data_IF_896600928388
#
_entry.id   IF_896600928388
#
_cell.length_a   1.000
_cell.length_b   1.000
_cell.length_c   1.000
_cell.angle_alpha   90.00
_cell.angle_beta   90.00
_cell.angle_gamma   90.00
#
_symmetry.space_group_name_H-M   'P 1'
#
loop_
_entity.id
_entity.type
_entity.pdbx_description
1 polymer ?
#
# COMPACT_ATOMS: atom_id res chain seq x y z
N UNK A 1 -41.77 35.58 -48.98
CA UNK A 1 -41.96 33.89 -48.07
C UNK A 1 -40.63 33.85 -48.03
N UNK A 2 -39.87 34.07 -46.44
CA UNK A 2 -38.82 33.19 -45.97
C UNK A 2 -37.87 32.31 -47.16
N UNK A 3 -36.72 32.50 -46.96
CA UNK A 3 -35.19 32.18 -47.42
C UNK A 3 -35.53 30.45 -46.53
N UNK A 4 -34.64 30.01 -47.46
CA UNK A 4 -33.71 28.65 -47.21
C UNK A 4 -32.30 28.85 -47.50
N UNK A 5 -31.46 29.38 -46.37
CA UNK A 5 -30.43 29.27 -46.11
C UNK A 5 -29.23 27.86 -45.57
N UNK A 6 -29.25 27.08 -46.43
CA UNK A 6 -28.68 25.28 -45.85
C UNK A 6 -27.58 25.80 -44.97
N UNK A 7 -27.60 25.50 -43.94
CA UNK A 7 -26.39 24.89 -43.04
C UNK A 7 -25.21 24.51 -43.64
N UNK A 8 -23.91 24.89 -44.05
CA UNK A 8 -22.84 24.11 -44.12
C UNK A 8 -22.39 23.77 -43.08
N UNK A 9 -22.77 22.26 -43.11
CA UNK A 9 -22.15 21.50 -41.52
C UNK A 9 -20.62 21.69 -42.12
N UNK A 10 -19.98 22.37 -40.68
CA UNK A 10 -18.56 21.91 -40.70
C UNK A 10 -18.02 20.75 -40.19
N UNK A 11 -17.87 19.46 -41.08
CA UNK A 11 -17.29 18.37 -40.54
C UNK A 11 -15.87 19.05 -40.37
N UNK A 12 -15.26 18.98 -38.63
CA UNK A 12 -14.11 18.88 -38.35
C UNK A 12 -13.48 18.06 -39.46
N UNK A 13 -12.85 18.59 -40.34
CA UNK A 13 -11.51 17.57 -40.93
C UNK A 13 -9.97 17.81 -40.38
N UNK A 14 -10.21 16.56 -39.55
CA UNK A 14 -8.96 16.02 -39.32
C UNK A 14 -7.79 16.21 -40.04
N UNK A 15 -6.85 17.39 -40.41
CA UNK A 15 -6.23 17.55 -40.93
C UNK A 15 -5.18 16.46 -41.12
N UNK A 16 -4.77 16.19 -42.73
CA UNK A 16 -3.83 14.56 -42.42
C UNK A 16 -2.34 15.58 -42.14
N UNK A 17 -1.68 16.55 -41.35
CA UNK A 17 -0.81 16.35 -40.93
C UNK A 17 -1.19 16.02 -39.55
N UNK A 18 -2.24 16.22 -38.98
CA UNK A 18 -2.45 15.84 -37.47
C UNK A 18 -2.54 14.13 -36.92
N UNK A 19 -3.02 13.40 -38.46
CA UNK A 19 -3.08 11.94 -38.61
C UNK A 19 -1.38 11.62 -38.27
N UNK A 20 -0.76 12.12 -39.21
CA UNK A 20 0.56 12.45 -39.22
C UNK A 20 2.18 12.27 -37.90
N UNK A 21 1.28 13.68 -37.04
CA UNK A 21 1.91 13.73 -35.69
C UNK A 21 1.09 12.90 -34.88
N UNK A 22 0.25 12.41 -35.00
CA UNK A 22 -0.31 11.15 -34.34
C UNK A 22 0.22 10.11 -34.39
N UNK A 23 0.24 9.90 -35.46
CA UNK A 23 1.09 8.35 -35.84
C UNK A 23 2.97 8.23 -35.88
N UNK A 24 3.61 9.38 -35.73
CA UNK A 24 5.04 9.71 -35.32
C UNK A 24 4.78 9.57 -33.86
N UNK A 25 3.98 9.89 -33.02
CA UNK A 25 3.61 10.07 -31.34
C UNK A 25 4.07 8.49 -31.18
N UNK A 26 2.53 7.80 -31.50
CA UNK A 26 2.71 6.29 -31.49
C UNK A 26 3.86 5.62 -31.75
N UNK A 27 4.49 6.15 -32.78
CA UNK A 27 5.86 5.13 -33.49
C UNK A 27 7.03 5.75 -32.26
N UNK A 28 7.29 7.21 -31.98
CA UNK A 28 8.12 7.20 -30.46
C UNK A 28 7.82 6.32 -29.22
N UNK A 29 6.60 6.52 -28.92
CA UNK A 29 5.98 5.26 -27.75
C UNK A 29 6.30 3.72 -28.15
N UNK A 30 5.97 3.55 -29.34
CA UNK A 30 6.57 2.00 -29.29
C UNK A 30 7.94 1.50 -29.27
N UNK A 31 8.91 2.89 -29.95
CA UNK A 31 10.44 2.89 -29.62
C UNK A 31 10.74 2.70 -28.11
N UNK A 32 10.15 3.75 -27.37
CA UNK A 32 10.48 3.34 -25.96
C UNK A 32 9.91 2.46 -24.92
N UNK A 33 8.97 1.64 -25.64
CA UNK A 33 8.30 0.82 -24.53
C UNK A 33 9.17 -0.59 -25.41
N UNK A 34 9.34 -0.41 -26.63
CA UNK A 34 10.38 -1.71 -27.37
C UNK A 34 12.34 -1.91 -26.76
N UNK A 35 12.54 -0.57 -26.44
CA UNK A 35 13.76 -0.12 -25.32
C UNK A 35 13.29 -0.86 -23.97
N UNK A 36 12.49 -0.77 -23.12
CA UNK A 36 12.45 -0.88 -22.18
C UNK A 36 12.50 -2.48 -21.78
N UNK A 37 11.45 -2.92 -23.16
CA UNK A 37 11.09 -4.38 -22.88
C UNK A 37 12.64 -5.23 -23.03
N UNK A 38 13.23 -4.38 -24.04
CA UNK A 38 14.69 -5.00 -23.94
C UNK A 38 15.69 -5.35 -22.96
N UNK A 39 15.47 -3.94 -22.32
CA UNK A 39 16.25 -3.89 -21.55
C UNK A 39 15.71 -4.76 -19.94
N UNK A 40 14.48 -4.54 -20.08
CA UNK A 40 14.13 -5.80 -18.98
C UNK A 40 14.43 -7.43 -19.52
N UNK A 41 14.48 -7.58 -20.34
CA UNK A 41 14.58 -9.29 -21.10
C UNK A 41 16.44 -9.52 -20.78
N UNK A 42 16.93 -8.55 -21.10
CA UNK A 42 18.93 -8.47 -20.62
C UNK A 42 18.93 -8.40 -19.58
N UNK A 43 18.32 -7.75 -18.94
CA UNK A 43 18.08 -8.08 -17.07
C UNK A 43 17.47 -9.64 -16.59
N UNK A 44 16.74 -9.80 -17.29
CA UNK A 44 16.45 -11.03 -17.01
C UNK A 44 17.40 -12.54 -17.25
N UNK A 45 18.04 -12.34 -18.36
CA UNK A 45 18.76 -13.15 -18.80
C UNK A 45 19.99 -13.19 -17.75
N UNK A 46 20.62 -12.04 -17.49
CA UNK A 46 21.80 -11.78 -17.07
C UNK A 46 21.49 -12.44 -15.55
N UNK A 47 20.24 -12.24 -14.98
CA UNK A 47 20.22 -12.68 -13.52
C UNK A 47 19.68 -14.39 -13.46
N UNK A 48 19.02 -14.51 -14.73
CA UNK A 48 19.22 -16.03 -15.37
C UNK A 48 20.41 -17.04 -14.95
N UNK A 49 21.39 -16.17 -15.91
CA UNK A 49 22.86 -16.92 -15.81
C UNK A 49 23.40 -17.10 -14.17
N UNK A 50 23.10 -15.54 -13.86
CA UNK A 50 23.92 -15.58 -12.28
C UNK A 50 23.09 -16.32 -11.08
N UNK A 51 21.94 -17.10 -11.43
CA UNK A 51 21.13 -18.35 -10.58
C UNK A 51 21.77 -19.06 -10.83
N UNK A 52 22.12 -20.03 -12.24
CA UNK A 52 22.51 -21.17 -12.86
C UNK A 52 24.14 -21.12 -11.94
N UNK A 53 24.84 -20.39 -11.91
CA UNK A 53 26.06 -20.45 -11.32
C UNK A 53 26.19 -20.62 -9.74
N UNK A 54 26.31 -22.21 -9.21
CA UNK A 54 26.60 -22.11 -8.04
C UNK A 54 27.39 -21.69 -7.46
N UNK A 55 28.78 -20.69 -7.29
CA UNK A 55 29.46 -20.32 -7.34
C UNK A 55 29.51 -18.84 -6.47
N UNK A 56 28.04 -18.94 -6.84
CA UNK A 56 27.70 -17.47 -5.94
C UNK A 56 26.84 -17.81 -4.65
N UNK A 57 27.39 -17.54 -3.38
CA UNK A 57 26.66 -17.40 -2.20
C UNK A 57 25.30 -16.96 -1.88
N UNK A 58 24.51 -17.85 -1.10
CA UNK A 58 23.17 -17.57 -0.95
C UNK A 58 22.63 -15.86 -0.33
N UNK A 59 24.02 -15.71 -0.03
CA UNK A 59 24.20 -13.98 0.72
C UNK A 59 23.59 -13.02 -0.50
N UNK A 60 24.72 -13.22 -1.40
CA UNK A 60 24.30 -12.56 -2.75
C UNK A 60 23.16 -12.67 -3.58
N UNK A 61 22.73 -13.89 -3.37
CA UNK A 61 21.75 -13.95 -4.27
C UNK A 61 20.25 -13.50 -3.48
N UNK A 62 20.43 -13.34 -1.98
CA UNK A 62 19.35 -12.62 -0.99
C UNK A 62 19.99 -11.51 -1.05
N UNK A 63 20.62 -10.60 -1.70
CA UNK A 63 21.12 -9.23 -1.48
C UNK A 63 20.09 -8.84 -3.33
N UNK A 64 20.59 -9.39 -4.26
CA UNK A 64 19.47 -9.64 -5.40
C UNK A 64 18.19 -9.24 -5.52
N UNK A 65 17.61 -9.71 -4.71
CA UNK A 65 16.56 -9.88 -4.62
C UNK A 65 15.32 -8.27 -4.67
N UNK A 66 16.10 -7.51 -3.83
CA UNK A 66 15.75 -6.51 -3.27
C UNK A 66 15.19 -6.54 -2.06
N UNK A 67 14.28 -5.27 -1.41
CA UNK A 67 13.56 -5.37 0.03
C UNK A 67 11.91 -5.95 -0.61
N UNK A 68 11.98 -6.74 0.42
CA UNK A 68 10.57 -7.65 0.10
C UNK A 68 9.32 -6.63 -0.16
N UNK A 69 8.91 -6.50 -0.69
CA UNK A 69 7.73 -5.66 -0.91
C UNK A 69 6.28 -6.35 0.01
N UNK A 70 6.30 -7.61 0.43
CA UNK A 70 5.41 -7.88 1.08
C UNK A 70 5.88 -7.50 2.79
N UNK A 71 6.32 -6.00 3.48
CA UNK A 71 6.28 -6.34 4.87
C UNK A 71 5.33 -6.93 5.51
N UNK A 72 6.26 -7.26 6.51
CA UNK A 72 5.17 -8.22 7.72
C UNK A 72 4.01 -7.24 8.48
N UNK A 73 2.66 -7.48 8.24
CA UNK A 73 1.71 -6.82 8.54
C UNK A 73 1.14 -7.37 9.79
N UNK A 74 1.25 -6.72 11.16
CA UNK A 74 0.31 -7.16 12.15
C UNK A 74 -0.65 -6.44 12.40
N UNK A 75 -2.01 -7.07 12.60
CA UNK A 75 -3.14 -6.29 12.92
C UNK A 75 -3.32 -6.04 14.09
N UNK A 76 -2.30 -6.27 15.60
CA UNK A 76 -2.48 -5.59 17.00
C UNK A 76 -0.69 -5.83 17.20
N UNK A 77 -0.52 -5.09 18.47
CA UNK A 77 1.01 -5.61 19.36
C UNK A 77 0.16 -4.80 20.56
N UNK A 78 0.93 -5.21 21.49
CA UNK A 78 0.89 -5.28 23.03
C UNK A 78 2.21 -4.82 23.24
N UNK A 79 2.00 -3.67 24.38
CA UNK A 79 3.04 -2.75 25.19
C UNK A 79 2.36 -2.84 26.49
N UNK A 80 3.54 -2.96 27.14
CA UNK A 80 2.97 -2.65 28.83
C UNK A 80 1.90 -3.40 29.22
N UNK A 81 1.71 -4.57 28.64
CA UNK A 81 0.61 -4.97 29.09
C UNK A 81 -0.89 -5.16 28.59
N UNK A 82 -0.61 -4.02 27.43
CA UNK A 82 -1.54 -3.45 27.29
C UNK A 82 -2.01 -3.87 25.40
N UNK A 83 -2.93 -4.05 25.19
CA UNK A 83 -3.22 -5.33 23.88
C UNK A 83 -3.74 -4.22 22.81
N UNK A 84 -3.08 -3.74 21.55
CA UNK A 84 -3.46 -2.39 20.63
C UNK A 84 -4.15 -3.39 19.03
N UNK A 85 -4.73 -2.69 18.60
CA UNK A 85 -5.02 -3.07 17.30
C UNK A 85 -4.86 -2.17 16.26
N UNK A 86 -5.18 -2.37 15.13
CA UNK A 86 -5.07 -1.90 13.70
C UNK A 86 -6.35 -1.13 13.54
N UNK A 87 -6.56 0.20 12.85
CA UNK A 87 -8.01 0.48 12.67
C UNK A 87 -8.63 -0.14 11.43
N UNK A 88 -8.02 -1.43 10.42
CA UNK A 88 -8.89 -1.94 9.69
C UNK A 88 -9.41 -2.58 11.05
N UNK A 89 -9.06 -3.54 12.00
CA UNK A 89 -9.22 -4.71 12.01
C UNK A 89 -10.65 -4.55 13.60
N UNK A 90 -10.31 -2.70 13.81
CA UNK A 90 -11.19 -2.44 15.07
C UNK A 90 -12.23 -1.93 14.27
N UNK A 91 -12.81 -1.48 13.19
CA UNK A 91 -13.69 -1.56 12.07
C UNK A 91 -14.76 -2.12 11.44
N UNK A 92 -13.86 -3.52 12.08
CA UNK A 92 -14.56 -5.17 11.63
C UNK A 92 -15.47 -5.16 12.88
N UNK A 93 -15.17 -4.49 14.04
CA UNK A 93 -15.49 -5.09 15.69
C UNK A 93 -16.65 -4.16 15.75
N UNK A 94 -18.37 -5.03 16.17
CA UNK A 94 -19.27 -4.14 16.66
C UNK A 94 -19.61 -3.57 17.84
N UNK A 95 -17.94 -3.40 18.54
CA UNK A 95 -17.74 -2.88 19.75
C UNK A 95 -16.00 -2.15 19.84
N UNK A 96 -16.39 -0.98 19.94
CA UNK A 96 -15.25 -0.02 19.75
C UNK A 96 -15.00 0.01 21.26
N UNK A 97 -14.26 -1.33 21.96
CA UNK A 97 -13.77 -1.42 22.95
C UNK A 97 -12.15 -1.28 23.26
N UNK A 98 -11.93 -1.38 22.10
CA UNK A 98 -9.89 -1.61 21.69
C UNK A 98 -9.13 -0.15 22.32
N UNK A 99 -8.77 -0.17 23.96
CA UNK A 99 -8.29 0.39 24.86
C UNK A 99 -8.91 1.12 25.76
N UNK A 100 -9.89 0.47 26.02
CA UNK A 100 -10.35 0.84 26.89
C UNK A 100 -10.44 -0.47 27.89
N UNK A 101 -9.51 0.13 29.48
CA UNK A 101 -9.27 -0.57 30.26
C UNK A 101 -10.08 -0.11 31.48
N UNK A 102 -10.90 -1.11 32.30
CA UNK A 102 -11.66 -0.17 34.15
C UNK A 102 -10.74 -0.72 35.08
N UNK A 103 -9.81 0.02 35.98
CA UNK A 103 -9.13 -0.21 36.63
C UNK A 103 -9.94 0.36 38.24
N UNK A 104 -11.11 -1.15 38.77
CA UNK A 104 -11.45 -1.02 39.47
C UNK A 104 -10.71 -1.16 40.70
N UNK A 105 -10.34 0.50 41.84
CA UNK A 105 -9.90 0.16 43.04
C UNK A 105 -10.94 0.04 43.78
N UNK A 106 -10.72 -0.27 44.80
CA UNK A 106 -11.17 -1.28 46.22
C UNK A 106 -10.79 -0.40 47.27
N UNK A 107 -11.60 -0.16 48.27
CA UNK A 107 -10.78 0.76 49.50
C UNK A 107 -11.30 -0.33 50.56
N UNK A 108 -10.34 -1.36 51.19
CA UNK A 108 -10.59 -1.89 52.58
C UNK A 108 -10.02 -1.16 53.53
N UNK A 109 -10.39 -1.34 54.92
CA UNK A 109 -10.49 -0.89 56.20
C UNK A 109 -10.23 -1.67 56.82
N UNK A 110 -9.10 -1.97 57.33
CA UNK A 110 -8.79 -2.67 58.69
C UNK A 110 -9.61 -2.96 60.03
N UNK A 111 -10.31 -2.28 60.07
CA UNK A 111 -11.65 -2.07 61.23
C UNK A 111 -12.52 -0.95 61.17
N UNK A 112 -13.75 -0.48 61.35
CA UNK A 112 -14.87 0.34 61.60
C UNK A 112 -14.11 1.78 62.38
N UNK A 113 -13.32 1.70 63.48
CA UNK A 113 -12.34 2.90 63.41
C UNK A 113 -11.06 3.77 62.49
N UNK A 114 -10.58 2.92 61.53
CA UNK A 114 -9.42 3.07 60.33
C UNK A 114 -10.12 3.76 59.85
N UNK A 115 -9.29 5.25 59.66
CA UNK A 115 -9.63 6.45 59.16
C UNK A 115 -8.29 6.46 58.04
N UNK A 116 -7.76 5.12 57.79
CA UNK A 116 -7.46 5.63 56.64
C UNK A 116 -7.47 3.73 55.93
N UNK A 117 -8.05 4.40 54.70
CA UNK A 117 -8.63 2.88 53.58
C UNK A 117 -7.44 2.30 52.55
N UNK A 118 -6.93 1.66 52.81
CA UNK A 118 -6.05 0.68 51.50
C UNK A 118 -6.39 0.70 50.57
N UNK A 119 -6.10 1.49 49.23
CA UNK A 119 -6.18 1.30 47.87
C UNK A 119 -5.65 0.14 47.50
N UNK A 120 -6.45 -0.77 46.94
CA UNK A 120 -5.68 -2.13 46.32
C UNK A 120 -6.59 -2.24 44.78
N UNK A 121 -5.69 -2.36 43.92
CA UNK A 121 -6.26 -2.36 42.05
C UNK A 121 -6.79 -3.85 42.55
N UNK A 122 -7.73 -4.57 42.45
CA UNK A 122 -8.31 -5.38 41.76
C UNK A 122 -8.00 -5.95 40.00
N UNK A 123 -6.67 -6.46 39.60
CA UNK A 123 -6.92 -7.15 38.80
C UNK A 123 -7.08 -8.45 38.52
#
# INVERSE_FOLDING_TARGET
MVGLVIPRWGWGKETRASKEREAEEFAQEDKMVRGKIEARNKLENYLYNIKANDDVSDFVKGLSRGPNSVAKKFSGYVINGYRFHTRMRDGRCKTKNSGVTVEAITRSFACSKDERPRKDSLT
#
